data_IF_092603185729
#
_entry.id   IF_092603185729
#
_cell.length_a   1.000
_cell.length_b   1.000
_cell.length_c   1.000
_cell.angle_alpha   90.00
_cell.angle_beta   90.00
_cell.angle_gamma   90.00
#
_symmetry.space_group_name_H-M   'P 1'
#
loop_
_entity.id
_entity.type
_entity.pdbx_description
1 polymer ?
#
# COMPACT_ATOMS: atom_id res chain seq x y z
N UNK A 1 12.88 16.49 -1.77
CA UNK A 1 11.56 16.09 -2.59
C UNK A 1 11.76 14.82 -1.43
N UNK A 2 10.67 15.02 0.08
CA UNK A 2 10.60 13.97 1.04
C UNK A 2 9.85 12.99 1.03
N UNK A 3 9.22 12.53 -0.24
CA UNK A 3 8.23 11.90 -0.13
C UNK A 3 8.15 9.92 -0.83
N UNK A 4 7.36 9.05 -0.02
CA UNK A 4 7.18 7.89 0.25
C UNK A 4 5.63 7.69 -1.10
N UNK A 5 6.10 6.85 -1.70
CA UNK A 5 5.12 6.55 -2.73
C UNK A 5 4.62 4.58 -2.25
N UNK A 6 3.56 4.76 -2.38
CA UNK A 6 3.16 3.16 -2.13
C UNK A 6 1.91 3.01 -3.24
N UNK A 7 2.14 1.96 -3.82
CA UNK A 7 0.99 1.67 -5.08
C UNK A 7 0.38 -0.14 -4.78
N UNK A 8 -1.09 -0.05 -4.73
CA UNK A 8 -1.48 -1.28 -4.41
C UNK A 8 -2.37 -1.48 -5.43
N UNK A 9 -2.29 -2.78 -5.92
CA UNK A 9 -2.77 -3.09 -7.36
C UNK A 9 -4.01 -3.89 -6.50
N UNK A 10 -4.95 -4.29 -6.70
CA UNK A 10 -6.10 -5.31 -6.30
C UNK A 10 -7.09 -6.03 -7.63
N UNK A 11 -7.47 -7.05 -6.98
CA UNK A 11 -8.88 -7.38 -7.76
C UNK A 11 -9.57 -7.23 -6.83
N UNK A 12 -11.08 -7.45 -7.63
CA UNK A 12 -12.92 -6.96 -7.17
C UNK A 12 -13.57 -8.42 -8.62
N UNK A 13 -14.08 -8.72 -7.69
CA UNK A 13 -15.47 -9.60 -8.35
C UNK A 13 -16.55 -8.92 -9.00
N UNK A 14 -16.75 -7.45 -8.11
CA UNK A 14 -18.16 -6.52 -8.41
C UNK A 14 -17.41 -5.34 -8.83
N UNK A 15 -17.85 -4.88 -9.74
CA UNK A 15 -17.55 -3.28 -10.42
C UNK A 15 -17.88 -1.74 -9.72
N UNK A 16 -17.10 -1.08 -9.13
CA UNK A 16 -17.47 0.05 -8.63
C UNK A 16 -16.71 1.25 -8.99
N UNK A 17 -16.89 2.51 -9.20
CA UNK A 17 -16.35 3.40 -9.64
C UNK A 17 -16.12 4.41 -8.47
N UNK A 18 -14.38 4.96 -8.89
CA UNK A 18 -13.89 5.66 -7.72
C UNK A 18 -13.90 7.31 -7.76
N UNK A 19 -13.25 7.58 -6.63
CA UNK A 19 -13.82 9.09 -6.50
C UNK A 19 -11.92 9.63 -5.62
N UNK A 20 -11.49 10.64 -6.36
CA UNK A 20 -10.46 11.39 -5.77
C UNK A 20 -10.24 11.87 -4.39
N UNK A 21 -9.38 11.22 -3.31
CA UNK A 21 -9.74 11.69 -1.68
C UNK A 21 -8.69 12.74 -1.33
N UNK A 22 -7.48 13.19 -2.33
CA UNK A 22 -6.99 14.40 -1.65
C UNK A 22 -5.40 14.65 -3.05
N UNK A 23 -4.98 15.95 -3.56
CA UNK A 23 -4.07 16.12 -4.11
C UNK A 23 -2.48 15.06 -4.17
N UNK A 24 -2.23 14.08 -3.68
CA UNK A 24 -1.48 12.91 -3.40
C UNK A 24 -1.88 11.70 -3.64
N UNK A 25 -3.26 11.27 -3.36
CA UNK A 25 -3.60 9.87 -3.66
C UNK A 25 -4.66 10.04 -4.45
N UNK A 26 -3.66 9.33 -5.40
CA UNK A 26 -4.70 8.33 -6.33
C UNK A 26 -5.43 6.98 -5.72
N UNK A 27 -6.71 6.97 -6.92
CA UNK A 27 -7.20 5.46 -6.79
C UNK A 27 -8.48 5.59 -7.95
N UNK A 28 -8.03 3.81 -8.29
CA UNK A 28 -8.43 3.67 -9.83
C UNK A 28 -9.32 2.24 -9.20
N UNK A 29 -10.02 1.64 -10.24
CA UNK A 29 -10.80 0.47 -10.07
C UNK A 29 -10.18 -0.55 -9.74
N UNK A 30 -8.64 -0.86 -9.52
CA UNK A 30 -7.66 -2.27 -9.12
C UNK A 30 -6.75 -1.49 -9.06
N UNK A 31 -6.42 -0.21 -8.60
CA UNK A 31 -4.83 0.36 -7.97
C UNK A 31 -5.32 1.50 -7.32
N UNK A 32 -4.58 1.59 -5.89
CA UNK A 32 -4.25 2.62 -5.10
C UNK A 32 -3.20 3.14 -5.16
N UNK A 33 -3.13 4.52 -5.31
CA UNK A 33 -1.83 5.00 -5.21
C UNK A 33 -1.59 6.28 -3.85
N UNK A 34 -0.87 6.09 -2.76
CA UNK A 34 -0.61 6.72 -2.25
C UNK A 34 1.05 7.58 -1.85
N UNK A 35 0.67 8.64 -2.04
CA UNK A 35 2.08 9.30 -1.94
C UNK A 35 1.56 10.41 -0.32
N UNK A 36 3.07 10.06 0.06
CA UNK A 36 3.04 11.04 1.80
C UNK A 36 4.08 11.94 1.35
N UNK A 37 4.42 13.09 2.31
CA UNK A 37 5.41 13.71 2.39
C UNK A 37 5.91 13.93 4.38
N UNK A 38 6.87 14.16 4.28
CA UNK A 38 7.05 14.77 5.55
C UNK A 38 8.13 13.40 6.48
N UNK A 39 7.03 13.03 8.04
CA UNK A 39 7.12 11.70 8.69
C UNK A 39 6.02 11.31 8.42
N UNK A 40 5.26 11.02 7.33
CA UNK A 40 3.63 10.77 7.79
C UNK A 40 3.91 9.00 8.06
N UNK A 41 3.19 8.18 9.03
CA UNK A 41 3.26 6.66 8.87
C UNK A 41 3.02 6.24 7.63
N UNK A 42 3.41 6.08 6.39
CA UNK A 42 2.77 5.37 5.41
C UNK A 42 2.05 4.11 5.59
N UNK A 43 3.73 3.20 5.67
CA UNK A 43 3.09 1.69 6.14
C UNK A 43 2.32 1.23 7.01
N UNK A 44 2.30 2.25 8.27
CA UNK A 44 1.25 2.07 9.29
C UNK A 44 0.02 1.87 9.43
N UNK A 45 0.00 2.78 7.84
CA UNK A 45 -1.69 2.68 7.45
C UNK A 45 -2.17 1.69 6.30
N UNK A 46 -1.18 0.83 6.00
CA UNK A 46 -1.17 -0.44 4.95
C UNK A 46 -2.45 -1.58 5.78
N UNK A 47 -2.06 -2.06 7.15
CA UNK A 47 -3.33 -2.90 7.46
C UNK A 47 -4.63 -1.73 6.98
N UNK A 48 -4.91 -0.98 7.92
CA UNK A 48 -6.08 -0.38 7.86
C UNK A 48 -6.59 -0.11 6.47
N UNK A 49 -5.80 0.24 5.44
CA UNK A 49 -6.42 0.46 3.85
C UNK A 49 -6.70 -0.69 3.13
N UNK A 50 -5.83 -1.87 3.92
CA UNK A 50 -5.93 -3.13 2.77
C UNK A 50 -7.49 -3.65 3.11
N UNK A 51 -7.98 -3.55 4.44
CA UNK A 51 -9.16 -3.67 5.13
C UNK A 51 -10.37 -2.91 4.93
N UNK A 52 -10.21 -1.57 4.86
CA UNK A 52 -11.72 -0.63 4.18
C UNK A 52 -11.43 -1.17 2.63
N UNK A 53 -10.41 -1.18 1.83
CA UNK A 53 -10.30 -1.66 0.42
C UNK A 53 -11.17 -3.20 0.35
N UNK A 54 -11.43 -4.17 1.14
CA UNK A 54 -12.15 -5.20 1.47
C UNK A 54 -13.62 -4.67 1.88
N UNK A 55 -13.74 -4.08 2.59
CA UNK A 55 -14.76 -3.53 3.46
C UNK A 55 -16.01 -2.68 2.47
N UNK A 56 -15.50 -2.01 1.92
CA UNK A 56 -16.05 -0.72 1.08
C UNK A 56 -16.36 -1.55 -0.60
N UNK A 57 -15.03 -1.81 -1.15
CA UNK A 57 -14.64 -2.31 -2.64
C UNK A 57 -15.23 -3.68 -2.56
N UNK A 58 -14.87 -4.55 -1.42
CA UNK A 58 -14.83 -6.12 -2.13
C UNK A 58 -13.89 -6.62 -2.84
N UNK A 59 -12.16 -6.17 -2.80
CA UNK A 59 -11.41 -6.27 -2.84
C UNK A 59 -10.96 -7.49 -2.28
N UNK A 60 -11.12 -9.01 -3.22
CA UNK A 60 -10.62 -10.32 -2.14
C UNK A 60 -9.09 -10.53 -2.53
N UNK A 61 -8.08 -10.16 -3.29
CA UNK A 61 -6.69 -10.27 -3.24
C UNK A 61 -5.72 -9.01 -3.61
N UNK A 62 -5.12 -8.59 -3.03
CA UNK A 62 -3.66 -7.96 -3.17
C UNK A 62 -3.11 -8.81 -4.67
N UNK A 63 -2.76 -8.03 -5.60
CA UNK A 63 -2.47 -8.70 -6.81
C UNK A 63 -0.88 -8.23 -6.93
N UNK A 64 -0.83 -6.67 -6.44
CA UNK A 64 0.61 -6.39 -6.65
C UNK A 64 1.06 -5.02 -5.35
N UNK A 65 2.18 -5.49 -4.70
CA UNK A 65 2.83 -3.83 -4.10
C UNK A 65 3.69 -3.16 -4.60
N UNK A 66 3.75 -1.85 -4.62
CA UNK A 66 5.51 -1.39 -5.04
C UNK A 66 5.18 0.29 -4.03
N UNK A 67 6.12 0.00 -3.31
CA UNK A 67 6.90 0.38 -2.25
C UNK A 67 8.22 1.02 -3.26
N UNK A 68 8.04 2.71 -2.77
CA UNK A 68 9.72 3.55 -3.15
C UNK A 68 9.25 4.95 -2.29
N UNK A 69 10.59 5.17 -2.01
CA UNK A 69 11.33 6.31 -1.51
C UNK A 69 12.65 6.98 -2.08
N UNK A 70 13.06 8.42 -2.00
CA UNK A 70 14.14 8.64 -1.78
C UNK A 70 15.08 8.70 -0.69
N UNK A 71 16.24 9.17 -0.62
CA UNK A 71 17.03 8.76 0.85
C UNK A 71 16.36 9.57 1.44
N UNK A 72 16.13 9.69 2.55
CA UNK A 72 15.95 11.17 3.60
C UNK A 72 16.90 12.21 4.10
N UNK A 73 17.20 13.12 4.20
CA UNK A 73 18.22 13.93 4.20
C UNK A 73 18.52 13.81 6.25
N UNK A 74 17.60 13.08 6.76
CA UNK A 74 17.54 13.01 8.27
C UNK A 74 16.85 11.49 8.47
N UNK A 75 17.00 10.63 8.32
CA UNK A 75 16.76 9.43 8.81
C UNK A 75 15.91 9.51 10.57
N UNK A 76 16.85 10.08 11.59
CA UNK A 76 16.97 10.03 12.67
C UNK A 76 15.24 10.94 13.06
N UNK A 77 15.08 11.55 12.13
CA UNK A 77 13.77 12.47 12.61
C UNK A 77 11.97 11.32 11.81
N UNK A 78 12.58 10.45 11.48
CA UNK A 78 11.67 9.39 10.42
C UNK A 78 10.83 8.56 11.79
N UNK A 79 9.63 8.37 11.77
CA UNK A 79 9.06 7.14 12.71
C UNK A 79 10.34 6.27 12.39
N UNK A 80 10.28 5.00 13.49
CA UNK A 80 10.92 4.08 13.68
C UNK A 80 10.94 3.08 12.06
N UNK A 81 9.67 2.49 11.60
CA UNK A 81 9.83 2.14 10.77
C UNK A 81 10.14 2.50 9.48
N UNK A 82 10.25 3.84 9.33
CA UNK A 82 11.22 4.68 8.46
C UNK A 82 12.29 5.35 8.34
N UNK A 83 13.11 4.65 9.34
CA UNK A 83 14.26 5.39 9.95
C UNK A 83 15.66 4.64 8.78
N UNK A 84 15.07 3.29 8.17
CA UNK A 84 16.34 2.86 7.67
C UNK A 84 15.05 1.67 6.11
N UNK A 85 15.71 1.72 4.91
CA UNK A 85 15.32 1.05 4.26
C UNK A 85 15.13 -0.62 4.70
N UNK A 86 15.88 -1.08 5.83
CA UNK A 86 16.10 -2.84 5.58
C UNK A 86 14.64 -2.88 6.92
N UNK A 87 14.27 -1.85 7.90
CA UNK A 87 12.98 -1.61 8.48
C UNK A 87 12.19 -1.67 7.48
N UNK A 88 11.76 -1.27 6.39
CA UNK A 88 10.69 -0.82 5.55
C UNK A 88 10.67 -2.16 4.91
N UNK A 89 11.14 -2.71 4.56
CA UNK A 89 11.67 -4.09 3.81
C UNK A 89 11.02 -5.04 5.06
N UNK A 90 11.89 -5.58 6.10
CA UNK A 90 10.79 -6.21 6.79
C UNK A 90 9.49 -5.83 7.12
N UNK A 91 9.38 -4.89 7.66
CA UNK A 91 7.72 -4.55 7.64
C UNK A 91 6.92 -4.74 6.33
N UNK A 92 7.52 -4.93 5.15
CA UNK A 92 6.58 -5.27 4.05
C UNK A 92 6.56 -6.57 4.05
N UNK A 93 7.74 -7.21 4.48
CA UNK A 93 7.82 -8.98 4.43
C UNK A 93 6.87 -9.75 5.18
N UNK A 94 6.89 -8.88 6.17
CA UNK A 94 5.51 -9.44 6.94
C UNK A 94 4.43 -9.83 6.98
N UNK A 95 4.41 -8.71 5.51
CA UNK A 95 2.42 -8.64 5.12
C UNK A 95 2.59 -9.37 3.51
N UNK A 96 3.54 -9.21 2.72
CA UNK A 96 3.68 -10.12 1.58
C UNK A 96 4.58 -10.73 1.21
N UNK A 97 4.66 -11.89 0.48
CA UNK A 97 5.67 -12.95 -0.23
C UNK A 97 6.30 -12.60 -1.31
N UNK A 98 7.57 -13.02 -1.33
CA UNK A 98 8.47 -13.25 -3.03
C UNK A 98 8.45 -11.68 -2.96
N UNK A 99 8.90 -10.79 -2.15
CA UNK A 99 9.45 -9.47 -2.43
C UNK A 99 11.08 -9.14 -2.60
N UNK A 100 11.14 -8.42 -3.39
CA UNK A 100 12.35 -8.00 -3.68
C UNK A 100 12.54 -6.41 -3.46
N UNK A 101 13.86 -6.01 -2.80
CA UNK A 101 14.25 -4.91 -2.89
C UNK A 101 15.66 -4.33 -3.60
N UNK A 102 15.14 -3.48 -4.01
CA UNK A 102 16.22 -2.66 -4.78
C UNK A 102 16.68 -1.12 -4.53
N UNK A 103 17.73 -0.86 -5.14
CA UNK A 103 18.58 0.41 -4.92
C UNK A 103 19.03 0.77 -6.24
N UNK A 104 18.29 1.99 -6.60
CA UNK A 104 18.67 2.56 -8.04
C UNK A 104 19.18 4.10 -7.79
N UNK A 105 20.22 4.60 -7.73
CA UNK A 105 20.95 5.47 -7.19
C UNK A 105 20.06 5.76 -5.53
N UNK A 106 19.92 7.37 -5.69
CA UNK A 106 19.87 7.44 -4.43
C UNK A 106 18.20 7.14 -4.29
N UNK A 107 17.47 6.40 -4.84
CA UNK A 107 15.90 5.52 -4.92
C UNK A 107 15.84 4.56 -4.24
N UNK A 108 15.19 3.97 -3.43
CA UNK A 108 15.10 2.68 -2.82
C UNK A 108 13.44 1.99 -2.97
N UNK A 109 13.20 1.25 -3.23
CA UNK A 109 12.17 0.61 -4.18
C UNK A 109 11.88 -1.07 -3.89
N UNK A 110 10.67 -1.42 -3.37
CA UNK A 110 10.29 -2.88 -3.31
C UNK A 110 8.57 -3.13 -3.90
N UNK A 111 9.27 -3.64 -4.92
CA UNK A 111 8.16 -4.66 -6.18
C UNK A 111 7.67 -5.69 -5.18
N UNK A 112 6.51 -5.78 -4.89
CA UNK A 112 5.76 -7.31 -4.01
C UNK A 112 4.78 -7.69 -4.63
N UNK A 113 4.63 -9.20 -4.82
CA UNK A 113 3.59 -9.60 -5.31
C UNK A 113 2.77 -10.55 -4.13
N UNK A 114 1.28 -10.77 -4.11
CA UNK A 114 0.64 -11.48 -3.17
C UNK A 114 0.36 -11.19 -1.82
N UNK A 115 -0.68 -10.74 -1.26
CA UNK A 115 -1.61 -10.77 -0.31
C UNK A 115 -2.99 -11.58 -0.96
N UNK A 116 -3.45 -12.64 -0.34
CA UNK A 116 -4.75 -13.28 -0.63
C UNK A 116 -5.90 -12.45 0.67
N UNK A 117 -6.52 -11.81 0.40
CA UNK A 117 -7.32 -11.09 1.35
C UNK A 117 -8.57 -12.52 2.11
N UNK A 118 -8.49 -12.80 3.64
CA UNK A 118 -9.60 -13.99 4.20
C UNK A 118 -11.10 -13.34 3.24
N UNK A 119 -11.91 -13.32 2.22
CA UNK A 119 -13.02 -13.38 1.77
C UNK A 119 -13.59 -13.19 3.32
N UNK A 120 -13.99 -11.76 3.59
CA UNK A 120 -15.42 -11.75 4.65
C UNK A 120 -16.53 -11.75 3.61
N UNK A 121 -16.97 -13.06 3.30
CA UNK A 121 -18.41 -12.68 3.11
C UNK A 121 -19.57 -12.55 3.80
N UNK A 122 -19.98 -11.30 4.44
CA UNK A 122 -20.75 -11.15 5.37
C UNK A 122 -22.05 -10.80 4.03
N UNK A 123 -22.58 -12.29 3.79
CA UNK A 123 -23.79 -11.91 2.69
C UNK A 123 -24.49 -10.91 3.10
N UNK A 124 -24.88 -9.95 2.46
CA UNK A 124 -25.79 -8.86 2.06
C UNK A 124 -26.54 -9.74 0.96
N UNK A 125 -27.78 -10.25 1.44
CA UNK A 125 -29.18 -10.62 1.09
C UNK A 125 -29.69 -9.38 0.70
N UNK A 126 -29.48 -9.26 -0.51
CA UNK A 126 -30.50 -8.36 -0.97
C UNK A 126 -31.63 -9.67 -2.56
N UNK A 127 -32.58 -9.55 -1.35
CA UNK A 127 -33.97 -10.47 -2.40
C UNK A 127 -34.40 -9.55 -3.42
N UNK A 128 -34.37 -10.18 -4.12
CA UNK A 128 -35.67 -9.72 -5.23
C UNK A 128 -36.90 -9.82 -4.82
#
# INVERSE_FOLDING_TARGET
EWGALLRIGARNRTQHNFVPLIRFRFVSKRRLILKTCGSTRLLAALPTTIQLANDYEGFDQVVSVYYSRKNFLRPELQPEEHRSFDAEVEYLDSFFQDGHALLHGITQAVPLVSLHLPCTSASHKTSC
#
